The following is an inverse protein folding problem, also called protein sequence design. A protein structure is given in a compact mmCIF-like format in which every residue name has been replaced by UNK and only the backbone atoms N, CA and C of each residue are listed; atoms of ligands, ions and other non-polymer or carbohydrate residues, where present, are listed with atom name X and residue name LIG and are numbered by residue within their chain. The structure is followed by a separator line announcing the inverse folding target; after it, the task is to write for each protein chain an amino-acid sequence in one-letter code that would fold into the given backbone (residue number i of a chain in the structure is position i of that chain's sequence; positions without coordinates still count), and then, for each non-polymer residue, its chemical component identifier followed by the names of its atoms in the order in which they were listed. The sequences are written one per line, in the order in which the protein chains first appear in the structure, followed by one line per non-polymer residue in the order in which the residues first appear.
data_IF_519896844230
#
_entry.id   IF_519896844230
#
_cell.length_a   1.000
_cell.length_b   1.000
_cell.length_c   1.000
_cell.angle_alpha   90.00
_cell.angle_beta   90.00
_cell.angle_gamma   90.00
#
_symmetry.space_group_name_H-M   'P 1'
#
loop_
_entity.id
_entity.type
_entity.pdbx_description
1 polymer ?
#
# COMPACT_ATOMS: atom_id res chain seq x y z
N UNK A 1 -23.89 21.06 29.03
CA UNK A 1 -24.91 21.10 28.42
C UNK A 1 -24.88 22.21 27.48
N UNK A 2 -25.22 22.49 26.35
CA UNK A 2 -25.57 24.21 25.63
C UNK A 2 -26.68 23.86 25.13
N UNK A 3 -27.29 24.94 24.75
CA UNK A 3 -28.66 24.89 24.08
C UNK A 3 -27.97 25.51 22.78
N UNK A 4 -28.89 24.68 21.98
CA UNK A 4 -28.60 24.38 20.49
C UNK A 4 -29.89 25.30 19.84
N UNK A 5 -29.22 26.58 18.54
CA UNK A 5 -29.98 27.08 18.26
C UNK A 5 -30.46 26.87 16.89
N UNK A 6 -31.83 27.25 16.57
CA UNK A 6 -32.10 27.69 14.71
C UNK A 6 -31.82 29.27 14.38
N UNK A 7 -31.00 29.16 13.43
CA UNK A 7 -30.85 31.00 13.04
C UNK A 7 -32.07 30.87 11.98
N UNK A 8 -32.99 31.67 11.64
CA UNK A 8 -33.93 31.76 11.03
C UNK A 8 -33.88 33.07 9.83
N UNK A 9 -33.85 33.23 8.78
CA UNK A 9 -33.43 33.76 7.92
C UNK A 9 -34.30 34.49 7.28
N UNK A 10 -35.16 35.64 7.39
CA UNK A 10 -36.57 36.04 6.90
C UNK A 10 -36.48 37.13 5.70
N UNK A 11 -36.78 37.03 4.73
CA UNK A 11 -36.69 37.88 3.63
C UNK A 11 -37.25 37.54 2.69
N UNK A 12 -38.76 38.29 2.63
CA UNK A 12 -39.95 38.34 1.82
C UNK A 12 -40.03 38.40 0.51
N UNK A 13 -40.25 38.58 -0.58
CA UNK A 13 -39.58 38.77 -1.93
C UNK A 13 -40.48 40.07 -2.48
N UNK A 14 -41.60 40.16 -1.08
CA UNK A 14 -41.67 41.79 -1.73
C UNK A 14 -40.80 43.04 -1.11
N UNK A 15 -39.98 42.53 -0.08
CA UNK A 15 -39.33 43.36 0.43
C UNK A 15 -38.50 44.72 -0.78
N UNK A 16 -38.03 45.90 0.07
CA UNK A 16 -37.40 46.58 -1.11
C UNK A 16 -35.83 46.01 -1.10
N UNK A 17 -34.93 45.95 -2.36
CA UNK A 17 -34.09 45.12 -2.65
C UNK A 17 -32.71 45.92 -2.00
N UNK A 18 -33.12 47.21 -1.67
CA UNK A 18 -32.26 47.70 -0.45
C UNK A 18 -32.19 46.96 0.91
N UNK A 19 -33.03 46.34 1.55
CA UNK A 19 -33.16 45.52 2.93
C UNK A 19 -32.79 44.11 2.56
N UNK A 20 -33.06 44.05 1.52
CA UNK A 20 -32.60 42.34 1.14
C UNK A 20 -31.14 42.06 0.71
N UNK A 21 -30.79 43.02 0.14
CA UNK A 21 -29.01 43.26 0.25
C UNK A 21 -28.42 43.15 1.70
N UNK A 22 -29.17 44.52 2.61
CA UNK A 22 -28.10 44.47 3.85
C UNK A 22 -28.54 43.23 4.30
N UNK A 23 -29.67 42.64 4.83
CA UNK A 23 -30.43 41.44 5.28
C UNK A 23 -29.35 40.09 5.15
N UNK A 24 -28.88 39.81 3.98
CA UNK A 24 -28.33 38.72 3.27
C UNK A 24 -26.68 39.12 3.28
N UNK A 25 -26.15 40.54 3.26
CA UNK A 25 -24.90 40.95 3.53
C UNK A 25 -24.53 40.81 5.17
N UNK A 26 -25.16 40.86 5.82
CA UNK A 26 -25.16 41.26 7.09
C UNK A 26 -24.88 39.18 7.98
N UNK A 27 -25.87 38.48 7.34
CA UNK A 27 -26.01 37.33 7.53
C UNK A 27 -24.84 36.52 8.16
N UNK A 28 -23.58 37.00 7.75
CA UNK A 28 -22.39 35.66 8.01
C UNK A 28 -22.26 36.42 9.12
N UNK A 29 -21.67 37.83 9.20
CA UNK A 29 -21.14 38.55 10.62
C UNK A 29 -22.35 37.94 11.30
N UNK A 30 -23.25 38.16 11.75
CA UNK A 30 -23.87 38.18 12.66
C UNK A 30 -23.94 36.46 13.48
N UNK A 31 -24.21 35.25 12.12
CA UNK A 31 -24.09 34.23 12.76
C UNK A 31 -22.50 33.88 13.77
N UNK A 32 -21.22 34.51 12.84
CA UNK A 32 -19.78 34.60 13.54
C UNK A 32 -20.03 35.39 14.65
N UNK A 33 -20.45 35.97 14.71
CA UNK A 33 -20.67 37.18 16.21
C UNK A 33 -21.31 36.55 16.96
N UNK A 34 -22.79 35.85 17.00
CA UNK A 34 -23.15 35.12 17.91
C UNK A 34 -22.32 33.77 18.08
N UNK A 35 -21.89 33.03 17.45
CA UNK A 35 -21.01 31.86 17.99
C UNK A 35 -21.52 30.71 16.55
N UNK A 36 -21.23 30.14 16.16
CA UNK A 36 -21.46 29.10 15.03
C UNK A 36 -21.29 27.53 15.57
N UNK A 37 -20.78 27.72 16.14
CA UNK A 37 -20.73 26.22 17.03
C UNK A 37 -22.37 26.33 18.19
N UNK A 38 -23.20 27.03 18.07
CA UNK A 38 -24.05 27.42 19.10
C UNK A 38 -25.32 27.03 17.93
N UNK A 39 -25.19 27.41 16.77
CA UNK A 39 -26.24 27.39 16.01
C UNK A 39 -26.13 25.58 15.03
N UNK A 40 -27.02 24.42 15.26
CA UNK A 40 -27.30 23.88 14.93
C UNK A 40 -27.68 23.86 13.34
N UNK A 41 -29.28 24.27 12.78
CA UNK A 41 -29.63 24.57 11.98
C UNK A 41 -30.01 26.06 11.16
N UNK A 42 -29.77 26.17 9.94
CA UNK A 42 -30.17 27.51 9.31
C UNK A 42 -31.26 27.69 8.94
N UNK A 43 -32.61 27.65 8.40
CA UNK A 43 -33.60 28.17 7.85
C UNK A 43 -33.90 29.82 7.66
N UNK A 44 -33.77 29.21 5.88
CA UNK A 44 -34.23 30.67 5.15
C UNK A 44 -35.14 30.77 4.54
N UNK A 45 -36.20 31.41 4.47
CA UNK A 45 -37.63 31.44 4.44
C UNK A 45 -37.86 32.83 3.94
N UNK A 46 -38.82 32.93 2.60
CA UNK A 46 -39.26 34.08 1.27
C UNK A 46 -40.78 33.96 2.23
N UNK A 47 -41.39 33.32 2.34
CA UNK A 47 -42.82 33.10 2.88
C UNK A 47 -43.43 32.45 4.45
N UNK A 48 -44.38 32.97 4.93
CA UNK A 48 -44.63 32.52 6.06
C UNK A 48 -44.49 31.00 6.36
N UNK A 49 -45.01 29.83 5.52
CA UNK A 49 -44.95 28.52 5.10
C UNK A 49 -43.75 28.01 5.39
N UNK A 50 -42.21 28.65 4.98
CA UNK A 50 -41.26 28.16 4.85
C UNK A 50 -40.78 28.26 6.99
N UNK A 51 -40.58 29.14 7.01
CA UNK A 51 -40.58 29.64 8.53
C UNK A 51 -41.21 28.80 9.72
N UNK A 52 -42.74 28.53 9.27
CA UNK A 52 -43.44 27.89 10.24
C UNK A 52 -42.82 26.60 10.63
N UNK A 53 -43.75 26.13 11.76
CA UNK A 53 -42.93 24.72 12.42
C UNK A 53 -43.21 23.43 11.66
N UNK A 54 -44.24 23.93 10.71
CA UNK A 54 -44.66 22.74 9.78
C UNK A 54 -43.18 22.97 8.56
N UNK A 55 -42.90 24.19 8.06
CA UNK A 55 -41.97 24.51 7.50
C UNK A 55 -40.36 23.82 7.82
N UNK A 56 -40.24 23.93 8.76
CA UNK A 56 -38.79 23.55 9.70
C UNK A 56 -39.20 22.16 9.65
N UNK A 57 -40.20 21.42 10.15
CA UNK A 57 -39.97 19.94 9.77
C UNK A 57 -39.76 19.52 7.96
N UNK A 58 -40.28 20.27 7.63
CA UNK A 58 -40.35 19.44 5.73
C UNK A 58 -38.62 20.32 5.52
N UNK A 59 -38.08 21.10 6.12
CA UNK A 59 -36.92 21.04 6.15
C UNK A 59 -35.86 20.35 6.40
N UNK A 60 -36.18 19.55 7.97
CA UNK A 60 -35.08 18.11 8.07
C UNK A 60 -35.59 17.29 7.23
N UNK A 61 -36.88 17.02 6.77
CA UNK A 61 -36.77 15.86 5.78
C UNK A 61 -36.17 16.00 4.57
N UNK A 62 -36.63 17.29 4.06
CA UNK A 62 -35.26 17.53 2.46
C UNK A 62 -34.08 17.31 2.81
N UNK A 63 -33.01 17.71 4.12
CA UNK A 63 -32.05 17.57 4.38
C UNK A 63 -31.66 15.64 4.49
N UNK A 64 -32.61 15.29 5.09
CA UNK A 64 -32.40 13.55 5.70
C UNK A 64 -32.77 12.94 3.97
N UNK A 65 -33.06 13.43 3.28
CA UNK A 65 -33.07 13.04 1.68
C UNK A 65 -31.79 12.62 1.26
N UNK A 66 -32.00 11.65 0.16
CA UNK A 66 -30.77 11.30 -0.76
C UNK A 66 -30.55 12.18 -1.95
N UNK A 67 -29.34 12.36 -1.36
CA UNK A 67 -28.70 13.83 -2.05
C UNK A 67 -29.07 13.38 -3.55
N UNK A 68 -29.68 14.53 -4.80
CA UNK A 68 -29.78 14.24 -6.46
C UNK A 68 -28.12 13.75 -6.92
N UNK A 69 -27.77 12.74 -7.06
CA UNK A 69 -26.64 12.05 -7.76
C UNK A 69 -26.95 12.52 -9.19
N UNK A 70 -26.18 12.79 -10.46
CA UNK A 70 -26.24 12.72 -11.28
C UNK A 70 -25.99 11.31 -12.13
N UNK A 71 -26.10 10.95 -12.81
CA UNK A 71 -26.04 9.14 -13.57
C UNK A 71 -24.61 8.97 -13.19
N UNK A 72 -23.38 9.80 -13.84
CA UNK A 72 -22.09 9.50 -13.91
C UNK A 72 -21.59 9.41 -12.07
N UNK A 73 -22.01 10.30 -11.62
CA UNK A 73 -22.15 9.54 -9.48
C UNK A 73 -22.53 8.45 -9.18
N UNK A 74 -24.10 8.19 -9.89
CA UNK A 74 -24.13 7.04 -9.13
C UNK A 74 -23.15 5.72 -10.16
N UNK A 75 -23.10 5.86 -11.14
CA UNK A 75 -21.56 4.64 -11.67
C UNK A 75 -20.42 4.83 -10.71
N UNK A 76 -19.99 5.81 -10.62
CA UNK A 76 -18.82 5.87 -9.97
C UNK A 76 -19.19 4.89 -8.23
N UNK A 77 -20.28 5.66 -8.23
CA UNK A 77 -20.68 4.78 -6.35
C UNK A 77 -20.90 3.34 -6.26
N UNK A 78 -21.38 2.97 -7.22
CA UNK A 78 -21.75 1.72 -8.05
C UNK A 78 -20.04 1.10 -8.14
N UNK A 79 -18.99 1.44 -9.01
CA UNK A 79 -17.93 0.75 -8.79
C UNK A 79 -17.12 0.54 -7.34
N UNK A 80 -17.21 1.75 -6.70
CA UNK A 80 -16.49 2.02 -5.32
C UNK A 80 -17.15 0.94 -4.44
N UNK A 81 -18.29 0.92 -4.35
CA UNK A 81 -19.11 -0.62 -3.78
C UNK A 81 -18.64 -2.18 -4.47
N UNK A 82 -18.45 -2.44 -5.90
CA UNK A 82 -17.72 -3.59 -5.70
C UNK A 82 -16.43 -3.65 -6.03
N UNK A 83 -15.42 -2.75 -6.38
CA UNK A 83 -14.63 -2.88 -5.49
C UNK A 83 -13.98 -3.37 -4.17
N UNK A 84 -14.61 -2.72 -3.12
CA UNK A 84 -14.77 -3.07 -1.57
C UNK A 84 -15.05 -4.39 -1.54
N UNK A 85 -16.30 -5.05 -2.00
CA UNK A 85 -16.17 -6.47 -2.28
C UNK A 85 -15.46 -7.20 -2.81
N UNK A 86 -14.58 -6.52 -4.21
CA UNK A 86 -13.42 -7.73 -4.40
C UNK A 86 -12.37 -7.22 -3.38
N UNK A 87 -12.03 -6.46 -3.03
CA UNK A 87 -10.84 -6.30 -1.52
C UNK A 87 -10.52 -7.40 -0.33
N UNK A 88 -11.92 -8.05 -0.48
CA UNK A 88 -12.24 -8.65 1.33
C UNK A 88 -12.21 -10.19 0.20
N UNK A 89 -12.20 -10.60 -1.17
CA UNK A 89 -12.10 -11.65 -1.22
C UNK A 89 -10.78 -12.68 -1.15
N UNK A 90 -10.46 -13.99 -0.71
CA UNK A 90 -9.68 -14.62 -0.65
C UNK A 90 -9.18 -15.52 -1.83
N UNK A 91 -9.42 -14.89 -3.11
CA UNK A 91 -8.74 -15.77 -4.30
C UNK A 91 -7.46 -14.80 -4.45
N UNK A 92 -6.54 -14.96 -4.20
CA UNK A 92 -5.17 -14.34 -4.59
C UNK A 92 -5.04 -14.91 -5.82
N UNK A 93 -5.28 -16.05 -6.18
CA UNK A 93 -4.80 -16.73 -7.78
C UNK A 93 -5.36 -15.70 -8.78
N UNK A 94 -5.94 -14.20 -8.77
CA UNK A 94 -6.21 -13.52 -10.11
C UNK A 94 -5.36 -12.08 -9.80
N UNK A 95 -4.72 -11.61 -9.10
CA UNK A 95 -3.80 -11.08 -8.84
C UNK A 95 -2.93 -10.61 -9.81
N UNK A 96 -2.12 -12.03 -9.58
CA UNK A 96 -1.12 -12.02 -10.71
C UNK A 96 -1.41 -12.87 -12.00
N UNK A 97 -1.15 -12.46 -13.13
CA UNK A 97 -1.15 -13.13 -14.61
C UNK A 97 -0.03 -14.57 -13.96
N UNK A 98 -0.95 -15.58 -14.21
CA UNK A 98 -0.27 -17.33 -14.75
C UNK A 98 0.65 -16.65 -15.13
N UNK A 99 1.95 -16.79 -14.69
CA UNK A 99 3.53 -17.32 -14.54
C UNK A 99 3.37 -18.44 -16.02
N UNK A 100 4.33 -17.90 -17.33
CA UNK A 100 4.52 -18.83 -17.99
C UNK A 100 5.61 -20.11 -17.59
N UNK A 101 5.17 -21.16 -17.52
CA UNK A 101 5.90 -22.70 -16.76
C UNK A 101 6.72 -22.94 -18.38
N UNK A 102 8.05 -23.07 -18.45
CA UNK A 102 8.97 -23.50 -19.38
C UNK A 102 9.50 -24.54 -18.80
N UNK A 103 9.65 -25.86 -19.40
CA UNK A 103 10.66 -27.38 -19.06
C UNK A 103 11.83 -26.44 -18.74
N UNK A 104 12.71 -27.46 -17.98
CA UNK A 104 13.91 -27.33 -17.41
C UNK A 104 14.24 -28.27 -18.34
N UNK A 105 15.85 -27.89 -18.62
CA UNK A 105 16.69 -29.14 -19.53
C UNK A 105 16.99 -29.86 -18.27
N UNK A 106 16.93 -31.30 -18.92
CA UNK A 106 17.63 -32.60 -18.23
C UNK A 106 18.99 -32.25 -17.40
N UNK A 107 20.04 -31.29 -18.31
CA UNK A 107 21.09 -30.80 -17.76
C UNK A 107 20.80 -30.26 -16.42
N UNK A 108 20.24 -29.32 -16.90
CA UNK A 108 19.77 -28.09 -15.43
C UNK A 108 19.30 -28.43 -14.68
N UNK A 109 18.55 -29.80 -14.41
CA UNK A 109 17.59 -30.43 -13.46
C UNK A 109 18.80 -31.30 -12.72
N UNK A 110 19.78 -32.05 -13.30
CA UNK A 110 20.59 -32.71 -13.18
C UNK A 110 21.60 -31.58 -12.15
N UNK A 111 22.09 -30.22 -12.74
CA UNK A 111 22.88 -29.79 -11.96
C UNK A 111 22.13 -28.80 -10.61
N UNK A 112 20.82 -28.92 -10.87
CA UNK A 112 20.21 -28.38 -9.36
C UNK A 112 19.91 -29.68 -8.57
N UNK A 113 20.20 -30.67 -8.65
CA UNK A 113 19.99 -31.81 -7.73
C UNK A 113 21.75 -32.14 -7.24
N UNK A 114 22.69 -31.48 -7.85
CA UNK A 114 24.31 -31.56 -7.60
C UNK A 114 23.89 -30.54 -6.50
N UNK A 115 23.88 -29.26 -6.74
CA UNK A 115 23.49 -28.53 -5.76
C UNK A 115 22.83 -28.45 -4.74
N UNK A 116 21.69 -29.20 -4.62
CA UNK A 116 20.95 -29.73 -3.14
C UNK A 116 21.42 -30.91 -2.31
N UNK A 117 22.25 -31.07 -3.20
CA UNK A 117 23.35 -32.84 -2.71
C UNK A 117 24.81 -31.65 -1.47
N UNK A 118 24.74 -30.04 -2.31
CA UNK A 118 25.93 -29.41 -1.77
C UNK A 118 27.22 -29.86 -2.51
N UNK A 119 27.41 -30.03 -3.55
CA UNK A 119 28.39 -31.17 -4.47
C UNK A 119 29.13 -29.41 -5.17
N UNK A 120 27.57 -28.59 -5.71
CA UNK A 120 28.28 -27.12 -6.56
C UNK A 120 27.80 -26.14 -5.33
N UNK A 121 27.78 -24.86 -5.49
CA UNK A 121 27.57 -23.51 -4.82
C UNK A 121 26.49 -23.09 -5.30
N UNK A 122 27.17 -23.10 -7.07
CA UNK A 122 26.26 -21.76 -7.73
C UNK A 122 25.83 -23.07 -9.04
N UNK A 123 24.82 -22.15 -9.80
CA UNK A 123 23.98 -22.64 -11.13
C UNK A 123 23.74 -21.86 -11.44
N UNK A 124 23.80 -21.16 -12.80
CA UNK A 124 23.40 -20.00 -13.81
C UNK A 124 22.35 -20.79 -14.85
N UNK A 125 20.77 -20.01 -14.80
CA UNK A 125 20.28 -20.44 -15.89
C UNK A 125 19.78 -19.38 -17.08
N UNK A 126 19.75 -19.82 -18.24
CA UNK A 126 19.06 -19.32 -19.36
C UNK A 126 17.86 -19.77 -19.97
N UNK A 127 17.21 -18.75 -20.33
CA UNK A 127 16.20 -19.25 -21.24
C UNK A 127 16.04 -19.19 -22.84
N UNK A 128 15.89 -20.36 -23.54
CA UNK A 128 16.23 -20.31 -24.91
C UNK A 128 14.87 -19.51 -25.35
N UNK A 129 14.71 -18.42 -25.98
CA UNK A 129 13.52 -17.81 -26.58
C UNK A 129 13.54 -18.09 -27.77
N UNK A 130 13.64 -18.79 -28.24
CA UNK A 130 13.23 -19.95 -29.66
C UNK A 130 12.44 -21.20 -29.27
N UNK A 131 12.94 -22.06 -28.67
CA UNK A 131 12.83 -23.03 -27.55
C UNK A 131 11.76 -23.24 -26.36
N UNK A 132 11.56 -22.29 -26.25
CA UNK A 132 10.78 -22.19 -24.27
C UNK A 132 11.48 -22.83 -24.08
N UNK A 133 12.57 -22.95 -23.25
CA UNK A 133 13.16 -23.85 -22.46
C UNK A 133 14.52 -23.14 -21.81
N UNK A 134 14.37 -23.86 -20.18
CA UNK A 134 15.17 -23.32 -19.23
C UNK A 134 16.01 -24.08 -19.26
N UNK A 135 17.70 -23.42 -19.89
CA UNK A 135 19.08 -24.27 -19.81
C UNK A 135 20.10 -23.75 -19.24
N UNK A 136 20.88 -24.53 -19.12
CA UNK A 136 21.94 -24.71 -18.15
C UNK A 136 23.05 -23.76 -18.72
N UNK A 137 23.69 -22.49 -18.41
CA UNK A 137 24.60 -22.20 -18.79
C UNK A 137 26.14 -22.54 -18.20
N UNK A 138 26.11 -21.99 -16.80
CA UNK A 138 27.55 -22.31 -16.23
C UNK A 138 26.83 -22.97 -15.17
N UNK A 139 27.84 -23.77 -14.44
CA UNK A 139 27.61 -24.40 -12.58
C UNK A 139 29.05 -24.72 -12.32
N UNK A 140 29.14 -24.31 -11.23
CA UNK A 140 30.42 -23.80 -10.75
C UNK A 140 30.77 -23.40 -8.84
N UNK A 141 31.50 -24.56 -8.24
CA UNK A 141 31.92 -23.76 -7.00
C UNK A 141 32.37 -22.73 -6.75
N UNK A 142 31.99 -21.44 -6.63
CA UNK A 142 32.21 -20.52 -5.97
C UNK A 142 32.31 -19.95 -4.73
N UNK A 143 32.52 -19.43 -4.23
CA UNK A 143 32.56 -17.99 -3.16
C UNK A 143 31.47 -16.29 -3.50
N UNK A 144 31.27 -15.84 -2.65
CA UNK A 144 30.54 -14.94 -2.48
C UNK A 144 31.20 -13.90 -4.13
N UNK A 145 32.73 -13.67 -3.64
CA UNK A 145 33.76 -12.64 -3.57
C UNK A 145 33.46 -12.60 -5.45
N UNK A 146 33.36 -14.21 -5.79
CA UNK A 146 32.85 -14.11 -7.24
C UNK A 146 31.82 -13.99 -8.16
N UNK A 147 30.51 -14.18 -7.51
CA UNK A 147 29.81 -14.11 -7.61
C UNK A 147 29.16 -12.89 -8.61
N UNK A 148 29.40 -11.80 -8.43
CA UNK A 148 29.34 -10.40 -9.10
C UNK A 148 30.39 -10.74 -10.36
N UNK A 149 31.13 -11.77 -10.49
CA UNK A 149 31.82 -11.82 -12.14
C UNK A 149 31.26 -12.65 -12.56
N UNK A 150 30.33 -13.15 -12.27
CA UNK A 150 28.99 -14.25 -13.10
C UNK A 150 28.15 -13.34 -13.61
N UNK A 151 27.60 -12.33 -13.29
CA UNK A 151 25.83 -11.47 -13.40
C UNK A 151 26.85 -11.06 -14.72
N UNK A 152 25.94 -11.13 -16.16
CA UNK A 152 26.30 -10.36 -17.27
C UNK A 152 25.56 -9.30 -17.25
N UNK A 153 26.03 -8.27 -18.10
CA UNK A 153 25.49 -6.99 -18.00
C UNK A 153 25.12 -6.42 -19.35
N UNK A 154 24.69 -7.63 -20.44
CA UNK A 154 24.02 -7.43 -21.47
C UNK A 154 22.95 -8.21 -21.73
N UNK A 155 22.59 -9.43 -21.05
CA UNK A 155 21.20 -10.21 -20.92
C UNK A 155 20.86 -10.46 -19.87
N UNK A 156 19.81 -11.18 -19.74
CA UNK A 156 18.90 -11.68 -18.28
C UNK A 156 19.56 -12.77 -17.91
N UNK A 157 19.80 -13.51 -16.43
CA UNK A 157 19.83 -14.81 -16.07
C UNK A 157 19.50 -15.20 -14.38
N UNK A 158 19.28 -15.90 -14.58
CA UNK A 158 19.00 -16.29 -13.20
C UNK A 158 20.19 -17.72 -12.54
N UNK A 159 20.79 -17.05 -11.32
CA UNK A 159 21.49 -17.48 -10.26
C UNK A 159 20.67 -18.18 -8.97
N UNK A 160 21.14 -19.14 -8.74
CA UNK A 160 20.86 -20.19 -7.61
C UNK A 160 22.32 -19.91 -6.83
N UNK A 161 22.38 -19.46 -5.51
CA UNK A 161 23.21 -19.95 -4.95
C UNK A 161 23.46 -20.39 -3.28
N UNK A 162 24.37 -21.05 -3.08
CA UNK A 162 24.41 -21.51 -1.54
C UNK A 162 24.99 -20.34 -1.09
N UNK A 163 24.86 -19.66 -0.14
CA UNK A 163 25.64 -18.44 1.07
C UNK A 163 25.69 -19.04 2.20
N UNK A 164 27.24 -19.57 2.44
CA UNK A 164 27.68 -20.29 3.55
C UNK A 164 28.20 -18.93 3.89
N UNK A 165 27.83 -19.14 5.28
CA UNK A 165 27.52 -17.81 6.23
C UNK A 165 27.26 -17.96 7.94
N UNK A 166 28.21 -17.00 8.45
CA UNK A 166 27.51 -17.63 10.27
C UNK A 166 26.92 -16.01 10.43
N UNK A 167 25.74 -16.59 11.03
CA UNK A 167 24.21 -15.51 11.82
C UNK A 167 24.95 -16.02 13.41
N UNK A 168 24.43 -14.62 14.02
CA UNK A 168 24.18 -15.84 15.53
C UNK A 168 25.23 -16.21 15.96
N UNK A 169 25.88 -16.72 15.86
CA UNK A 169 27.20 -17.68 16.13
C UNK A 169 26.86 -19.17 15.17
N UNK A 170 25.66 -19.30 14.71
CA UNK A 170 25.71 -20.56 14.34
C UNK A 170 25.84 -20.36 12.60
N UNK A 171 26.68 -21.24 12.29
CA UNK A 171 26.80 -21.67 11.26
C UNK A 171 25.55 -21.93 10.24
N UNK A 172 25.01 -21.42 9.24
CA UNK A 172 24.14 -21.15 8.06
C UNK A 172 24.50 -21.46 6.35
N UNK A 173 23.79 -22.42 5.94
CA UNK A 173 23.61 -22.30 4.08
C UNK A 173 22.49 -21.83 3.99
N UNK A 174 22.45 -21.03 2.93
CA UNK A 174 21.09 -20.01 2.63
C UNK A 174 21.11 -20.06 1.10
N UNK A 175 20.11 -21.00 0.30
CA UNK A 175 19.83 -20.53 -0.98
C UNK A 175 19.34 -19.80 -1.54
N UNK A 176 19.83 -18.48 -2.27
CA UNK A 176 19.26 -17.62 -2.70
C UNK A 176 18.77 -17.64 -4.24
N UNK A 177 17.62 -17.64 -4.56
CA UNK A 177 17.39 -16.92 -5.92
C UNK A 177 17.86 -16.01 -6.29
N UNK A 178 18.85 -15.18 -7.62
CA UNK A 178 18.80 -14.13 -7.78
C UNK A 178 18.43 -14.38 -9.21
N UNK A 179 17.32 -12.85 -9.51
CA UNK A 179 17.09 -12.56 -11.23
C UNK A 179 17.93 -11.37 -11.60
N UNK A 180 18.69 -11.84 -12.13
CA UNK A 180 19.75 -10.05 -12.83
C UNK A 180 19.21 -10.08 -14.14
N UNK A 181 18.73 -8.97 -14.49
CA UNK A 181 18.02 -7.96 -15.68
C UNK A 181 18.77 -6.66 -15.92
N UNK A 182 19.60 -6.63 -16.63
CA UNK A 182 20.17 -5.43 -16.73
C UNK A 182 19.71 -4.06 -17.43
N UNK A 183 18.33 -4.25 -17.26
CA UNK A 183 17.31 -3.01 -17.77
C UNK A 183 17.34 -3.10 -19.35
N UNK A 184 17.91 -1.80 -20.05
CA UNK A 184 17.07 -1.37 -21.41
C UNK A 184 18.03 -2.06 -22.35
N UNK A 185 19.05 -3.20 -21.94
CA UNK A 185 20.04 -3.88 -22.49
C UNK A 185 19.53 -4.99 -23.60
N UNK A 186 18.82 -5.50 -22.75
CA UNK A 186 17.68 -6.80 -23.29
C UNK A 186 16.32 -6.21 -23.70
N UNK A 187 16.25 -7.13 -24.73
CA UNK A 187 14.94 -6.73 -25.80
C UNK A 187 13.76 -6.55 -24.78
N UNK A 188 12.83 -6.44 -25.39
CA UNK A 188 11.22 -6.51 -24.27
C UNK A 188 10.93 -8.20 -24.07
N UNK A 189 10.97 -8.30 -25.19
CA UNK A 189 10.72 -9.88 -25.32
C UNK A 189 11.53 -10.57 -24.12
N UNK A 190 12.61 -10.61 -24.24
CA UNK A 190 13.90 -11.44 -22.90
C UNK A 190 13.02 -10.71 -21.91
N UNK A 191 12.85 -9.82 -21.37
CA UNK A 191 12.11 -9.06 -20.50
C UNK A 191 11.12 -9.56 -19.95
N UNK A 192 10.06 -9.58 -20.44
CA UNK A 192 9.17 -10.16 -20.34
C UNK A 192 8.88 -11.65 -19.90
N UNK A 193 9.66 -12.72 -20.71
CA UNK A 193 9.59 -13.57 -20.64
C UNK A 193 10.43 -14.39 -19.22
N UNK A 194 11.69 -13.90 -18.82
CA UNK A 194 12.24 -13.58 -17.69
C UNK A 194 11.67 -13.47 -16.88
N UNK A 195 10.80 -12.02 -16.53
CA UNK A 195 10.12 -11.66 -15.40
C UNK A 195 8.88 -12.76 -15.23
N UNK A 196 7.81 -13.67 -16.34
CA UNK A 196 6.46 -14.45 -16.58
C UNK A 196 6.87 -15.64 -16.09
N UNK A 197 8.75 -16.10 -15.98
CA UNK A 197 9.02 -17.86 -15.92
C UNK A 197 9.41 -17.47 -14.35
N UNK A 198 10.02 -16.34 -13.70
CA UNK A 198 10.60 -16.65 -12.68
C UNK A 198 9.98 -17.58 -11.48
N UNK A 199 8.46 -17.05 -11.35
CA UNK A 199 7.51 -17.67 -10.35
C UNK A 199 7.42 -18.73 -10.61
N UNK A 200 6.79 -19.70 -11.83
CA UNK A 200 7.03 -20.81 -12.34
C UNK A 200 8.37 -21.36 -11.70
N UNK A 201 9.44 -21.52 -12.32
CA UNK A 201 10.19 -21.47 -12.20
C UNK A 201 10.88 -22.06 -10.80
N UNK A 202 10.86 -20.47 -10.08
CA UNK A 202 10.91 -20.78 -8.48
C UNK A 202 10.16 -22.07 -7.92
N UNK A 203 8.71 -22.35 -8.16
CA UNK A 203 7.90 -23.35 -7.58
C UNK A 203 8.21 -24.80 -7.91
N UNK A 204 8.81 -24.87 -9.47
CA UNK A 204 9.06 -26.33 -9.72
C UNK A 204 10.75 -26.65 -9.11
N UNK A 205 11.67 -25.73 -8.78
CA UNK A 205 13.00 -26.17 -8.29
C UNK A 205 12.38 -26.21 -6.34
N UNK A 206 11.53 -25.53 -5.88
CA UNK A 206 11.14 -25.97 -5.05
C UNK A 206 10.86 -27.22 -4.47
N UNK A 207 9.76 -28.22 -6.01
CA UNK A 207 8.94 -29.03 -5.20
C UNK A 207 10.40 -30.34 -6.01
N UNK A 208 11.52 -29.90 -6.39
CA UNK A 208 12.75 -30.44 -6.61
C UNK A 208 13.10 -30.69 -4.85
N UNK A 209 12.72 -29.79 -4.20
CA UNK A 209 13.49 -30.19 -2.74
C UNK A 209 14.51 -28.74 -2.31
N UNK A 210 14.29 -27.86 -3.33
CA UNK A 210 15.28 -26.91 -2.84
C UNK A 210 14.92 -25.86 -2.24
N UNK A 211 15.00 -25.01 -1.10
CA UNK A 211 13.95 -24.37 -0.28
C UNK A 211 15.57 -22.95 -0.24
N UNK A 212 14.23 -21.67 -0.82
CA UNK A 212 14.89 -20.44 -1.25
C UNK A 212 14.67 -19.31 -0.21
N UNK A 213 15.58 -19.29 0.75
CA UNK A 213 16.01 -18.32 2.07
C UNK A 213 15.33 -16.90 1.50
N UNK A 214 15.43 -16.86 0.32
CA UNK A 214 15.38 -15.42 -0.10
C UNK A 214 15.30 -15.07 -1.74
N UNK A 215 14.69 -14.49 -2.25
CA UNK A 215 14.33 -14.37 -3.65
C UNK A 215 14.83 -13.34 -4.14
N UNK A 216 16.04 -12.57 -5.03
CA UNK A 216 16.53 -11.39 -4.78
C UNK A 216 16.37 -10.81 -6.73
N UNK A 217 15.92 -9.39 -6.59
CA UNK A 217 16.24 -9.07 -8.19
C UNK A 217 17.09 -7.91 -7.82
N UNK A 218 18.04 -8.21 -8.84
CA UNK A 218 19.34 -7.13 -9.18
C UNK A 218 18.93 -6.40 -10.76
N UNK A 219 19.65 -5.45 -11.10
CA UNK A 219 20.15 -4.52 -12.14
C UNK A 219 21.36 -4.65 -12.50
N UNK A 220 21.93 -5.02 -11.28
CA UNK A 220 23.77 -4.54 -11.33
C UNK A 220 24.61 -5.45 -10.91
N UNK A 221 25.47 -6.13 -10.94
CA UNK A 221 26.86 -7.22 -10.52
C UNK A 221 27.24 -6.46 -9.37
N UNK A 222 27.57 -4.68 -8.92
CA UNK A 222 27.63 -4.25 -8.04
C UNK A 222 26.65 -4.34 -6.75
N UNK A 223 25.56 -4.59 -7.11
CA UNK A 223 24.72 -4.78 -5.85
C UNK A 223 24.90 -6.23 -5.25
N UNK A 224 25.54 -7.19 -5.54
CA UNK A 224 25.93 -8.85 -5.04
C UNK A 224 27.20 -8.31 -4.04
N UNK A 225 27.33 -7.67 -3.48
CA UNK A 225 28.08 -7.69 -2.38
C UNK A 225 27.76 -8.49 -0.97
N UNK A 226 28.53 -9.13 -0.54
CA UNK A 226 28.53 -10.08 0.98
C UNK A 226 27.94 -9.30 1.91
N UNK A 227 27.84 -7.74 1.83
CA UNK A 227 27.10 -7.03 3.17
C UNK A 227 25.24 -6.88 2.56
N UNK A 228 24.93 -6.94 1.20
CA UNK A 228 23.52 -6.72 0.87
C UNK A 228 23.13 -7.91 1.19
N UNK A 229 23.68 -9.26 0.46
CA UNK A 229 23.35 -10.42 0.46
C UNK A 229 22.80 -10.53 1.91
N UNK A 230 23.66 -10.56 3.18
CA UNK A 230 23.53 -10.84 3.98
C UNK A 230 22.33 -9.97 5.27
N UNK A 231 22.25 -8.47 4.51
CA UNK A 231 20.98 -7.96 4.87
C UNK A 231 19.43 -8.57 4.48
N UNK A 232 19.45 -8.96 3.19
CA UNK A 232 18.63 -9.32 2.10
C UNK A 232 18.11 -10.93 3.01
N UNK A 233 18.93 -12.01 3.83
CA UNK A 233 18.59 -13.09 4.20
C UNK A 233 18.07 -12.79 5.50
N UNK A 234 19.12 -11.85 6.48
CA UNK A 234 18.75 -11.35 7.87
C UNK A 234 18.28 -9.39 8.04
N UNK A 235 17.10 -9.23 7.48
CA UNK A 235 16.93 -8.03 7.42
C UNK A 235 16.98 -7.38 9.18
N UNK A 236 17.18 -6.10 8.78
CA UNK A 236 17.84 -5.29 10.00
C UNK A 236 16.39 -4.90 10.88
N UNK A 237 15.91 -5.65 11.83
CA UNK A 237 14.30 -4.73 12.59
C UNK A 237 14.76 -3.62 13.23
N UNK A 238 13.94 -2.51 12.08
CA UNK A 238 14.21 -0.71 12.50
C UNK A 238 13.23 -0.79 13.83
N UNK A 239 13.97 -0.94 15.08
CA UNK A 239 13.00 -1.22 16.11
C UNK A 239 12.57 0.26 16.82
N UNK A 240 13.44 1.18 15.94
CA UNK A 240 12.88 2.57 16.64
C UNK A 240 12.28 3.54 15.29
N UNK A 241 11.20 3.95 14.86
CA UNK A 241 11.27 5.09 14.25
C UNK A 241 11.75 6.53 15.10
N UNK A 242 13.09 7.46 15.06
CA UNK A 242 13.52 8.60 15.21
C UNK A 242 12.78 9.52 15.68
N UNK A 243 11.34 9.86 16.27
CA UNK A 243 10.87 11.12 16.52
C UNK A 243 11.81 12.65 16.76
N UNK A 244 11.38 13.29 16.05
CA UNK A 244 12.27 14.85 16.08
C UNK A 244 11.61 15.14 17.44
N UNK A 245 12.69 15.95 18.54
CA UNK A 245 11.65 16.43 19.78
C UNK A 245 10.51 17.67 19.21
N UNK A 246 9.42 18.00 19.87
CA UNK A 246 8.52 18.92 19.58
C UNK A 246 9.36 20.34 20.11
N UNK A 247 8.95 21.21 19.56
CA UNK A 247 9.57 22.72 19.84
C UNK A 247 8.94 22.89 21.63
N UNK A 248 10.35 23.51 22.23
CA UNK A 248 9.87 23.83 23.35
C UNK A 248 8.53 24.77 23.98
N UNK A 249 7.89 24.64 24.52
CA UNK A 249 6.74 25.10 24.77
C UNK A 249 6.69 26.34 25.49
N UNK A 250 5.54 27.10 25.37
CA UNK A 250 5.44 28.58 26.72
C UNK A 250 6.82 28.28 28.06
N UNK A 251 7.52 29.14 27.96
CA UNK A 251 8.36 29.21 29.06
C UNK A 251 7.83 29.07 30.60
N UNK A 252 6.62 29.69 30.81
CA UNK A 252 6.03 29.93 32.37
C UNK A 252 4.57 29.27 32.67
N UNK A 253 4.96 28.09 31.85
CA UNK A 253 3.93 26.80 31.98
C UNK A 253 3.86 26.04 33.17
N UNK A 254 2.70 25.77 34.29
CA UNK A 254 2.35 25.06 35.12
C UNK A 254 2.55 23.49 35.05
N UNK A 255 2.59 22.58 35.85
CA UNK A 255 2.01 21.35 35.29
C UNK A 255 1.21 21.13 34.75
N UNK A 256 1.17 19.97 33.46
CA UNK A 256 -0.12 19.76 32.84
C UNK A 256 -1.22 19.27 33.61
N UNK A 257 -2.47 19.48 33.70
CA UNK A 257 -3.70 19.32 34.53
C UNK A 257 -4.21 18.53 33.03
N UNK A 258 -4.91 17.11 33.60
CA UNK A 258 -5.78 16.54 33.03
C UNK A 258 -7.17 17.59 32.88
N UNK A 259 -7.42 17.83 31.83
CA UNK A 259 -8.86 18.86 31.52
C UNK A 259 -9.74 17.94 31.49
N UNK A 260 -10.63 16.56 32.16
CA UNK A 260 -11.55 15.88 32.36
C UNK A 260 -12.82 16.87 32.55
N UNK A 261 -13.66 16.72 31.75
CA UNK A 261 -14.68 17.46 32.25
C UNK A 261 -15.44 16.32 33.61
N UNK A 262 -16.11 17.24 34.59
CA UNK A 262 -16.36 16.61 35.42
C UNK A 262 -18.30 16.07 34.82
N UNK A 263 -18.40 14.61 34.61
CA UNK A 263 -19.30 14.07 34.53
C UNK A 263 -19.10 12.89 33.16
N UNK A 264 -18.56 12.20 32.83
CA UNK A 264 -17.96 11.22 31.86
C UNK A 264 -17.56 10.05 32.57
N UNK A 265 -17.80 9.82 34.15
CA UNK A 265 -17.82 8.45 34.38
C UNK A 265 -19.44 8.52 35.30
N UNK A 266 -19.94 7.89 34.49
CA UNK A 266 -21.19 7.21 35.49
C UNK A 266 -22.30 6.57 33.87
N UNK A 267 -22.06 5.84 33.55
CA UNK A 267 -22.23 5.06 32.31
C UNK A 267 -22.02 4.07 31.50
N UNK A 268 -20.55 3.10 32.30
CA UNK A 268 -20.48 2.08 32.19
C UNK A 268 -20.34 0.96 32.93
N UNK A 269 -21.30 0.98 33.86
CA UNK A 269 -21.25 -0.22 34.95
C UNK A 269 -23.39 -0.46 34.78
N UNK A 270 -23.76 -1.34 33.90
CA UNK A 270 -24.87 -2.39 33.56
C UNK A 270 -24.64 -2.34 31.99
N UNK A 271 -24.43 -3.09 31.57
CA UNK A 271 -25.32 -4.30 30.79
C UNK A 271 -24.10 -5.69 30.31
#
# INVERSE_FOLDING_TARGET
MGYEWLFIYWCPDFSPVRQKMLYAATRATLKKDFGGGQIKEELAGTVQGDVSLSGYKKHLISRNAPAPLTFAEEELDLIKKTEINTSVHVDSKHQTMKGLQFPISDEAVKKLQDLREGQITYVQLSIDLSGETVELEEASDIGVNVLASKVPTDHARYHIFTYKHTHEGDYTESTIFIYSMPGYKCPIKERMLYSSCSGPLVDSIKEMGIEFARKMEIDSPKELTEANIHEEIHPKKNVARQAFAKPKGPAKRGPKRMTKAPGEDDDNSNE
#
